data_IF_517120842282
#
_entry.id   IF_517120842282
#
_cell.length_a   1.000
_cell.length_b   1.000
_cell.length_c   1.000
_cell.angle_alpha   90.00
_cell.angle_beta   90.00
_cell.angle_gamma   90.00
#
_symmetry.space_group_name_H-M   'P 1'
#
loop_
_entity.id
_entity.type
_entity.pdbx_description
1 polymer ?
#
# COMPACT_ATOMS: atom_id res chain seq x y z
N UNK A 1 16.39 -2.67 9.86
CA UNK A 1 16.46 -1.29 8.53
C UNK A 1 15.03 -2.12 7.41
N UNK A 2 14.73 -0.83 6.95
CA UNK A 2 13.73 -1.07 5.87
C UNK A 2 14.93 -1.74 4.72
N UNK A 3 14.51 -2.74 3.95
CA UNK A 3 15.52 -3.55 2.86
C UNK A 3 14.84 -3.92 1.74
N UNK A 4 13.53 -4.02 1.44
CA UNK A 4 12.63 -3.45 0.35
C UNK A 4 11.42 -2.39 0.54
N UNK A 5 11.24 -2.32 -0.55
CA UNK A 5 10.08 -1.61 -0.88
C UNK A 5 9.15 -2.16 -2.44
N UNK A 6 7.87 -2.01 -1.53
CA UNK A 6 7.44 -2.67 -2.50
C UNK A 6 6.10 -1.65 -3.10
N UNK A 7 5.45 -1.61 -4.41
CA UNK A 7 4.56 -0.58 -4.79
C UNK A 7 3.87 -1.40 -5.61
N UNK A 8 2.28 -1.38 -5.76
CA UNK A 8 1.45 -1.67 -7.01
C UNK A 8 0.20 -0.57 -6.90
N UNK A 9 -0.14 -0.09 -8.37
CA UNK A 9 -1.13 0.61 -8.57
C UNK A 9 -0.87 2.34 -8.05
N UNK A 10 -0.17 3.03 -7.95
CA UNK A 10 0.12 4.26 -7.70
C UNK A 10 0.74 4.76 -8.57
N UNK A 11 -0.35 5.86 -9.42
CA UNK A 11 0.32 7.19 -9.82
C UNK A 11 1.09 6.76 -11.28
N UNK A 12 2.13 6.61 -11.77
CA UNK A 12 2.59 6.58 -12.65
C UNK A 12 3.35 4.94 -12.47
N UNK A 13 3.68 4.71 -11.04
CA UNK A 13 3.92 3.09 -10.54
C UNK A 13 2.72 1.98 -10.74
N UNK A 14 3.13 1.12 -11.78
CA UNK A 14 1.78 -0.25 -12.05
C UNK A 14 2.65 -1.16 -11.33
N UNK A 15 3.82 -1.41 -10.56
CA UNK A 15 4.50 -2.53 -10.07
C UNK A 15 5.79 -2.20 -9.55
N UNK A 16 6.47 -2.39 -8.59
CA UNK A 16 8.28 -1.35 -8.55
C UNK A 16 8.37 -2.20 -7.03
N UNK A 17 8.90 -3.47 -6.98
CA UNK A 17 9.52 -3.69 -6.12
C UNK A 17 11.22 -3.44 -5.96
N UNK A 18 11.58 -2.52 -5.08
CA UNK A 18 13.19 -2.21 -4.95
C UNK A 18 13.85 -2.88 -3.80
N UNK A 19 14.86 -3.09 -3.56
CA UNK A 19 15.45 -3.50 -2.59
C UNK A 19 16.26 -1.80 -2.48
N UNK A 20 16.27 -1.61 -0.57
CA UNK A 20 16.91 -0.69 -0.21
C UNK A 20 18.31 -1.24 0.78
N UNK A 21 19.27 0.12 0.67
CA UNK A 21 20.36 0.15 1.50
C UNK A 21 20.40 1.24 2.39
N UNK A 22 21.63 1.64 2.91
CA UNK A 22 21.86 2.61 3.62
C UNK A 22 21.58 4.10 2.87
N UNK A 23 21.96 3.87 2.03
CA UNK A 23 22.09 5.01 1.12
C UNK A 23 21.48 4.41 -0.32
N UNK A 24 20.21 5.34 -0.91
CA UNK A 24 19.32 4.88 -2.05
C UNK A 24 19.50 6.10 -2.77
N UNK A 25 20.48 6.42 -4.24
CA UNK A 25 20.26 7.28 -4.79
C UNK A 25 19.45 7.21 -6.17
N UNK A 26 18.51 7.64 -6.35
CA UNK A 26 17.59 7.21 -7.17
C UNK A 26 17.33 8.99 -8.63
N UNK A 27 17.87 8.28 -9.60
CA UNK A 27 17.89 8.97 -10.97
C UNK A 27 16.96 8.83 -12.75
N UNK A 28 17.31 9.30 -13.09
CA UNK A 28 16.07 9.17 -14.44
C UNK A 28 15.73 10.75 -14.78
N UNK A 29 15.21 10.42 -16.12
CA UNK A 29 14.82 11.35 -17.12
C UNK A 29 13.90 11.70 -16.33
N UNK A 30 13.01 12.98 -16.50
CA UNK A 30 11.12 13.97 -16.06
C UNK A 30 10.11 12.80 -16.76
N UNK A 31 9.15 12.29 -15.53
CA UNK A 31 7.76 11.87 -16.01
C UNK A 31 8.30 10.31 -15.77
N UNK A 32 9.76 9.83 -15.26
CA UNK A 32 9.93 8.17 -14.91
C UNK A 32 9.37 7.55 -13.82
N UNK A 33 8.81 8.53 -12.71
CA UNK A 33 8.11 7.78 -11.74
C UNK A 33 8.83 7.90 -10.60
N UNK A 34 9.56 8.57 -10.73
CA UNK A 34 10.87 9.42 -9.62
C UNK A 34 10.20 9.87 -8.35
N UNK A 35 8.78 11.08 -8.63
CA UNK A 35 8.12 11.90 -7.61
C UNK A 35 7.49 10.67 -7.40
N UNK A 36 7.03 9.48 -8.10
CA UNK A 36 5.80 8.71 -7.04
C UNK A 36 6.22 7.66 -6.42
N UNK A 37 7.32 7.33 -6.80
CA UNK A 37 8.53 6.56 -5.59
C UNK A 37 8.72 7.28 -4.42
N UNK A 38 8.71 9.16 -4.07
CA UNK A 38 9.07 9.19 -3.07
C UNK A 38 7.86 9.85 -2.72
N UNK A 39 6.72 9.72 -3.09
CA UNK A 39 5.13 9.76 -2.81
C UNK A 39 4.61 8.43 -1.91
N UNK A 40 5.12 7.56 -2.53
CA UNK A 40 4.70 6.34 -1.94
C UNK A 40 5.41 6.13 -0.93
N UNK A 41 6.60 6.32 -0.28
CA UNK A 41 7.04 6.33 0.88
C UNK A 41 6.71 7.07 1.52
N UNK A 42 6.26 8.45 1.43
CA UNK A 42 5.54 9.19 2.20
C UNK A 42 4.17 8.48 2.54
N UNK A 43 3.34 8.21 1.64
CA UNK A 43 1.98 7.38 2.27
C UNK A 43 2.30 6.07 2.89
N UNK A 44 3.33 5.63 2.64
CA UNK A 44 3.49 4.23 3.38
C UNK A 44 4.04 4.95 5.16
N UNK A 45 4.28 5.88 5.51
CA UNK A 45 4.98 6.37 6.69
C UNK A 45 3.92 7.32 7.11
N UNK A 46 2.47 7.99 6.21
CA UNK A 46 1.02 7.95 6.34
C UNK A 46 0.26 7.00 7.34
N UNK A 47 0.52 6.19 6.79
CA UNK A 47 -0.63 4.82 6.74
C UNK A 47 0.10 4.26 8.66
N UNK A 48 1.25 4.43 8.32
CA UNK A 48 1.50 3.59 10.18
C UNK A 48 1.27 4.85 10.73
N UNK A 49 0.80 6.00 10.98
CA UNK A 49 0.32 6.96 11.67
C UNK A 49 -1.05 7.76 11.28
N UNK A 50 -1.87 6.06 11.18
CA UNK A 50 -3.31 6.52 10.90
C UNK A 50 -3.46 7.89 10.21
N UNK A 51 -2.74 8.04 9.18
CA UNK A 51 -2.96 9.18 8.22
C UNK A 51 -3.09 8.88 6.96
N UNK A 52 -3.42 7.66 6.86
CA UNK A 52 -3.25 7.40 5.24
C UNK A 52 -4.72 7.65 4.73
N UNK A 53 -5.75 7.36 4.95
CA UNK A 53 -6.95 8.52 4.62
C UNK A 53 -7.03 10.08 4.12
N UNK A 54 -6.38 10.65 5.20
CA UNK A 54 -6.09 11.83 5.14
C UNK A 54 -5.36 11.94 3.68
N UNK A 55 -4.18 11.81 3.69
CA UNK A 55 -2.85 11.82 3.10
C UNK A 55 -3.87 11.39 1.29
N UNK A 56 -4.26 9.87 1.47
CA UNK A 56 -4.93 10.11 -0.12
C UNK A 56 -6.33 11.12 -0.69
N UNK A 57 -7.10 11.85 0.19
CA UNK A 57 -7.76 12.87 0.16
C UNK A 57 -7.29 14.51 0.04
N UNK A 58 -6.03 14.57 0.36
CA UNK A 58 -4.92 15.47 -0.19
C UNK A 58 -4.78 15.37 -1.20
N UNK A 59 -4.46 14.14 -1.57
CA UNK A 59 -4.64 13.73 -3.43
C UNK A 59 -5.25 13.55 -4.15
N UNK A 60 -6.73 13.95 -4.00
CA UNK A 60 -7.40 14.17 -4.43
C UNK A 60 -8.53 13.06 -4.83
N UNK A 61 -8.35 12.06 -3.25
CA UNK A 61 -9.16 10.60 -3.54
C UNK A 61 -7.93 9.18 -4.12
N UNK A 62 -8.70 8.13 -3.49
CA UNK A 62 -8.04 7.09 -4.18
C UNK A 62 -8.44 6.89 -5.97
N UNK A 63 -8.73 7.18 -6.23
CA UNK A 63 -9.11 7.11 -7.62
C UNK A 63 -8.46 7.94 -8.51
N UNK A 64 -8.02 9.11 -7.34
CA UNK A 64 -6.57 9.99 -8.25
C UNK A 64 -5.03 9.27 -8.11
N UNK A 65 -5.38 8.75 -7.04
CA UNK A 65 -4.00 8.24 -6.39
C UNK A 65 -3.67 6.60 -7.46
N UNK A 66 -4.45 6.02 -7.91
CA UNK A 66 -4.49 5.09 -8.52
C UNK A 66 -3.69 4.82 -9.49
N UNK A 67 -3.15 3.64 -10.04
CA UNK A 67 -1.98 4.02 -11.24
C UNK A 67 -3.55 4.16 -12.51
N UNK A 68 -2.86 5.35 -13.45
CA UNK A 68 -3.43 5.38 -15.11
C UNK A 68 -2.88 5.69 -16.11
N UNK A 69 -2.10 4.37 -16.40
CA UNK A 69 -2.14 3.88 -17.80
C UNK A 69 -3.23 3.34 -18.35
N UNK A 70 -2.63 3.43 -19.61
CA UNK A 70 -4.32 2.99 -20.78
C UNK A 70 -3.80 1.79 -20.59
N UNK A 71 -4.77 1.34 -20.64
CA UNK A 71 -5.71 -0.19 -20.81
C UNK A 71 -5.49 -0.41 -22.16
N UNK A 72 -4.41 -0.62 -23.17
CA UNK A 72 -4.25 -1.17 -24.27
C UNK A 72 -3.58 0.28 -25.31
N UNK A 73 -2.88 0.34 -25.62
CA UNK A 73 -1.83 1.41 -26.62
C UNK A 73 -2.40 1.86 -27.56
N UNK A 74 -3.80 2.94 -27.03
CA UNK A 74 -4.49 3.52 -28.03
C UNK A 74 -5.49 5.00 -27.53
N UNK A 75 -5.12 5.73 -27.83
CA UNK A 75 -5.45 7.46 -27.74
C UNK A 75 -6.91 7.73 -27.16
N UNK A 76 -7.77 6.57 -26.35
CA UNK A 76 -8.91 6.90 -26.11
C UNK A 76 -8.94 6.29 -24.48
N UNK A 77 -9.47 6.97 -24.18
CA UNK A 77 -10.14 7.06 -23.09
C UNK A 77 -10.78 5.74 -22.20
N UNK A 78 -10.29 5.01 -22.52
CA UNK A 78 -10.92 2.72 -22.16
C UNK A 78 -10.77 3.39 -20.72
N UNK A 79 -11.87 2.47 -20.52
CA UNK A 79 -12.54 2.42 -19.13
C UNK A 79 -11.50 1.83 -18.11
N UNK A 80 -11.25 2.27 -16.78
CA UNK A 80 -10.51 1.84 -15.88
C UNK A 80 -10.27 0.57 -15.32
N UNK A 81 -10.09 -0.83 -16.11
CA UNK A 81 -10.18 -2.05 -15.56
C UNK A 81 -8.78 -2.78 -14.97
N UNK A 82 -7.70 -1.94 -15.13
CA UNK A 82 -6.13 -2.91 -14.28
C UNK A 82 -6.22 -2.58 -12.69
N UNK A 83 -6.79 -1.75 -12.54
CA UNK A 83 -6.13 -0.97 -11.03
C UNK A 83 -7.24 -0.58 -10.18
N UNK A 84 -8.06 -1.78 -9.49
CA UNK A 84 -9.29 -1.85 -8.29
C UNK A 84 -8.57 -1.52 -7.23
N UNK A 85 -7.48 -1.55 -6.25
CA UNK A 85 -6.81 -1.11 -5.64
C UNK A 85 -4.80 -0.32 -5.21
N UNK A 86 -5.18 -0.08 -4.33
CA UNK A 86 -3.55 0.54 -4.67
C UNK A 86 -3.01 -0.49 -3.21
N UNK A 87 -2.01 -0.99 -3.57
CA UNK A 87 -1.10 -1.91 -2.38
C UNK A 87 0.35 -0.87 -2.25
N UNK A 88 0.85 -0.90 -1.02
CA UNK A 88 1.60 -0.38 -0.39
C UNK A 88 2.62 -1.98 0.64
N UNK A 89 3.55 -1.76 0.60
CA UNK A 89 4.89 -2.44 1.67
C UNK A 89 5.85 -2.10 1.76
N UNK A 90 6.56 -2.78 3.01
CA UNK A 90 7.82 -2.63 2.89
C UNK A 90 8.69 -3.94 3.51
N UNK A 91 9.46 -4.63 3.56
CA UNK A 91 10.53 -5.57 4.46
C UNK A 91 11.65 -4.77 5.01
N UNK A 92 11.61 -5.66 5.91
CA UNK A 92 12.79 -5.07 7.17
C UNK A 92 13.10 -6.20 7.73
N UNK A 93 14.55 -5.92 8.81
CA UNK A 93 15.16 -7.08 9.05
C UNK A 93 14.31 -7.72 10.33
N UNK A 94 13.64 -6.52 11.06
CA UNK A 94 12.79 -6.91 12.44
C UNK A 94 11.58 -6.96 11.95
N UNK A 95 10.86 -5.94 10.85
CA UNK A 95 9.16 -5.83 10.83
C UNK A 95 9.28 -5.90 9.13
N UNK A 96 7.87 -6.42 8.69
CA UNK A 96 7.34 -5.88 7.46
C UNK A 96 5.79 -5.42 7.54
N UNK A 97 5.40 -4.69 6.84
CA UNK A 97 4.06 -4.13 6.83
C UNK A 97 3.47 -4.12 5.11
N UNK A 98 2.39 -4.41 4.84
CA UNK A 98 1.80 -4.42 3.60
C UNK A 98 0.33 -3.63 4.00
N UNK A 99 0.08 -3.19 3.10
CA UNK A 99 -1.63 -2.10 3.01
C UNK A 99 -2.01 -2.56 1.67
N UNK A 100 -3.16 -2.96 1.45
CA UNK A 100 -4.05 -2.98 0.39
C UNK A 100 -5.52 -1.71 0.86
N UNK A 101 -5.32 -0.66 -0.30
CA UNK A 101 -6.54 0.29 -0.43
C UNK A 101 -7.17 0.44 -0.83
N UNK A 102 -8.92 0.00 -1.15
CA UNK A 102 -9.84 -0.15 -2.07
C UNK A 102 -10.66 0.64 -1.76
N UNK A 103 -11.80 0.52 -2.92
CA UNK A 103 -13.24 1.31 -2.40
C UNK A 103 -13.97 0.53 -1.68
N UNK A 104 -15.44 0.67 -0.61
CA UNK A 104 -16.12 0.37 -0.53
C UNK A 104 -16.70 -0.27 -1.21
N UNK A 105 -17.20 -1.98 -1.29
CA UNK A 105 -18.40 -2.62 -1.70
C UNK A 105 -19.70 -2.69 -1.91
N UNK A 106 -20.05 -1.64 -0.40
CA UNK A 106 -21.32 -1.46 -0.29
C UNK A 106 -22.13 -0.43 -1.38
N UNK A 107 -23.25 0.00 -0.93
CA UNK A 107 -24.19 0.51 -1.91
C UNK A 107 -23.75 1.44 -2.87
N UNK A 108 -23.41 1.55 -4.12
CA UNK A 108 -22.76 2.31 -4.53
C UNK A 108 -23.62 3.84 -4.94
N UNK A 109 -24.80 4.21 -4.20
CA UNK A 109 -25.55 4.85 -3.80
C UNK A 109 -25.05 6.06 -3.04
N UNK A 110 -24.19 5.63 -2.09
CA UNK A 110 -23.47 6.05 -0.97
C UNK A 110 -22.73 7.60 -1.36
N UNK A 111 -23.02 7.96 -0.21
CA UNK A 111 -22.40 9.53 -0.47
C UNK A 111 -20.38 9.23 -0.17
N UNK A 112 -20.35 8.00 0.56
CA UNK A 112 -19.02 7.02 1.02
C UNK A 112 -18.18 6.29 -0.17
N UNK A 113 -18.99 5.96 -1.47
CA UNK A 113 -18.68 5.14 -2.45
C UNK A 113 -17.11 5.22 -2.78
N UNK A 114 -16.67 6.59 -2.58
CA UNK A 114 -15.46 6.83 -2.92
C UNK A 114 -14.35 6.72 -2.10
N UNK A 115 -14.97 6.62 -0.74
CA UNK A 115 -13.97 6.48 0.72
C UNK A 115 -12.44 5.96 0.28
N UNK A 116 -11.42 5.88 0.61
CA UNK A 116 -10.74 4.62 0.61
C UNK A 116 -10.79 3.77 1.92
N UNK A 117 -11.18 2.15 1.96
CA UNK A 117 -10.82 1.67 2.81
C UNK A 117 -9.74 0.68 2.73
N UNK A 118 -9.18 0.26 3.71
CA UNK A 118 -8.22 -0.43 3.62
C UNK A 118 -8.75 -2.15 3.86
N UNK A 119 -8.68 -2.84 2.87
CA UNK A 119 -9.10 -4.27 2.49
C UNK A 119 -8.23 -5.25 2.90
N UNK A 120 -6.87 -4.99 3.37
CA UNK A 120 -6.17 -5.66 3.88
C UNK A 120 -4.67 -5.13 4.55
N UNK A 121 -4.69 -5.33 5.42
CA UNK A 121 -3.41 -4.66 6.47
C UNK A 121 -2.39 -6.34 6.97
N UNK A 122 -1.76 -5.85 7.27
CA UNK A 122 -0.63 -7.02 7.39
C UNK A 122 0.84 -6.59 8.37
N UNK A 123 1.27 -6.65 9.65
CA UNK A 123 2.21 -6.59 10.22
C UNK A 123 2.98 -8.03 10.85
N UNK A 124 3.87 -8.48 10.40
CA UNK A 124 4.72 -9.82 10.33
C UNK A 124 5.76 -9.04 10.70
N UNK A 125 7.23 -9.77 11.77
CA UNK A 125 8.05 -10.54 12.23
C UNK A 125 9.43 -10.83 10.74
N UNK A 126 10.85 -10.05 11.11
CA UNK A 126 11.44 -10.56 9.85
C UNK A 126 10.94 -10.32 8.99
N UNK A 127 12.08 -10.85 7.82
CA UNK A 127 11.98 -10.24 6.53
C UNK A 127 10.58 -10.32 5.47
N UNK A 128 10.53 -11.82 6.20
CA UNK A 128 9.47 -12.39 5.17
C UNK A 128 8.23 -12.73 5.82
N UNK A 129 6.84 -12.65 4.83
CA UNK A 129 5.32 -12.64 5.68
C UNK A 129 5.57 -13.68 5.43
N UNK A 130 5.37 -14.96 6.24
CA UNK A 130 5.04 -15.99 6.12
C UNK A 130 3.83 -16.29 7.34
N UNK A 131 3.22 -17.20 7.57
CA UNK A 131 1.72 -17.12 8.96
C UNK A 131 2.34 -17.36 9.95
N UNK A 132 3.54 -18.04 10.90
CA UNK A 132 4.23 -18.35 11.90
C UNK A 132 5.07 -16.94 11.87
N UNK A 133 5.06 -16.28 11.04
CA UNK A 133 5.71 -14.72 11.31
C UNK A 133 4.57 -13.49 11.76
N UNK A 134 3.50 -13.89 11.26
CA UNK A 134 1.80 -13.00 11.39
C UNK A 134 2.23 -12.52 13.06
N UNK A 135 2.12 -10.87 13.14
CA UNK A 135 1.69 -10.66 14.20
C UNK A 135 0.75 -9.53 14.54
N UNK A 136 0.08 -8.96 13.53
CA UNK A 136 -1.23 -8.37 13.21
C UNK A 136 -1.56 -8.49 11.82
N UNK A 137 -2.90 -8.99 11.72
CA UNK A 137 -3.75 -8.72 10.00
C UNK A 137 -5.13 -8.05 10.32
N UNK A 138 -5.44 -7.77 9.23
CA UNK A 138 -6.73 -7.20 9.25
C UNK A 138 -7.05 -6.84 7.73
N UNK A 139 -8.43 -7.76 7.62
CA UNK A 139 -9.57 -8.25 6.69
C UNK A 139 -10.30 -7.03 6.73
N UNK A 140 -10.67 -6.02 5.97
CA UNK A 140 -11.84 -5.10 6.59
C UNK A 140 -11.97 -5.01 7.79
N UNK A 141 -13.20 -5.26 8.29
CA UNK A 141 -13.41 -4.60 9.77
C UNK A 141 -13.03 -5.66 10.48
N UNK A 142 -12.48 -6.62 9.89
CA UNK A 142 -11.92 -7.91 11.30
C UNK A 142 -10.13 -7.47 11.18
N UNK A 143 -10.16 -7.73 12.54
CA UNK A 143 -8.68 -7.77 13.19
C UNK A 143 -8.28 -9.11 14.14
N UNK A 144 -7.26 -9.85 13.21
CA UNK A 144 -6.84 -10.76 13.55
C UNK A 144 -5.29 -10.61 14.50
N UNK A 145 -4.79 -10.30 15.60
CA UNK A 145 -3.97 -10.43 16.88
C UNK A 145 -3.30 -11.95 16.89
N UNK A 146 -1.92 -11.83 16.49
CA UNK A 146 -1.13 -13.46 17.43
C UNK A 146 -1.33 -12.89 19.06
N UNK A 147 -1.94 -14.63 19.56
CA UNK A 147 -1.92 -14.28 20.76
C UNK A 147 -0.64 -14.63 20.97
N UNK A 148 -0.38 -13.75 22.50
CA UNK A 148 0.81 -13.27 23.21
C UNK A 148 0.78 -14.97 24.03
N UNK A 149 2.13 -16.35 23.85
CA UNK A 149 2.10 -16.97 24.55
C UNK A 149 1.86 -17.05 25.97
N UNK A 150 1.53 -16.70 26.91
CA UNK A 150 1.42 -17.12 28.23
C UNK A 150 2.64 -17.15 28.50
N UNK A 151 3.48 -16.40 29.12
CA UNK A 151 4.84 -16.05 29.76
C UNK A 151 4.74 -17.27 30.70
N UNK A 152 5.71 -18.60 30.26
CA UNK A 152 5.88 -19.64 31.20
C UNK A 152 5.91 -19.09 32.75
N UNK A 153 4.88 -18.72 33.18
CA UNK A 153 4.71 -18.91 35.16
C UNK A 153 5.52 -19.85 35.52
N UNK A 154 6.69 -20.09 36.04
CA UNK A 154 7.02 -21.20 37.29
C UNK A 154 8.31 -21.60 37.50
#
# INVERSE_FOLDING_TARGET
MITTLAVENYRSLRRLVVPLDRLNVVTGGNGVGKSALYRALRLLSDSARNGAVAALAREGGLRSALWAGEAGGGSGFAPREDATSLRLGFAGDEFGYAVDFGHPQSDPRSMFALDPEIKREAVWSGPVLRPAALLSERHGPAVRLRAADPADGG
#
